data_IF_484088021715
#
_entry.id   IF_484088021715
#
_cell.length_a   1.000
_cell.length_b   1.000
_cell.length_c   1.000
_cell.angle_alpha   90.00
_cell.angle_beta   90.00
_cell.angle_gamma   90.00
#
_symmetry.space_group_name_H-M   'P 1'
#
loop_
_entity.id
_entity.type
_entity.pdbx_description
1 polymer ?
#
# COMPACT_ATOMS: atom_id res chain seq x y z
N UNK A 1 -26.19 67.67 -2.55
CA UNK A 1 -25.91 66.59 -1.81
C UNK A 1 -27.14 66.09 -1.29
N UNK A 2 -28.12 65.46 -1.78
CA UNK A 2 -29.07 64.63 -2.19
C UNK A 2 -28.92 63.05 -2.55
N UNK A 3 -28.13 62.42 -2.68
CA UNK A 3 -27.97 61.59 -3.02
C UNK A 3 -27.96 59.82 -2.19
N UNK A 4 -28.34 59.70 -0.90
CA UNK A 4 -28.03 59.12 -0.64
C UNK A 4 -29.28 58.21 0.60
N UNK A 5 -30.65 58.41 -0.79
CA UNK A 5 -31.75 57.68 -0.52
C UNK A 5 -31.27 55.75 0.01
N UNK A 6 -31.10 55.74 1.27
CA UNK A 6 -31.75 54.30 2.14
C UNK A 6 -31.90 52.87 0.90
N UNK A 7 -30.96 52.52 0.47
CA UNK A 7 -31.20 50.92 -0.10
C UNK A 7 -31.62 50.14 1.12
N UNK A 8 -32.92 50.13 1.07
CA UNK A 8 -33.56 49.11 2.55
C UNK A 8 -33.30 47.40 2.10
N UNK A 9 -31.96 47.14 2.45
CA UNK A 9 -31.54 45.86 2.02
C UNK A 9 -32.41 44.81 2.70
N UNK A 10 -33.16 43.95 1.27
CA UNK A 10 -34.26 43.31 2.25
C UNK A 10 -33.59 41.99 3.15
N UNK A 11 -34.27 41.76 4.24
CA UNK A 11 -33.53 40.63 5.20
C UNK A 11 -33.30 39.55 5.05
N UNK A 12 -33.80 39.04 3.52
CA UNK A 12 -33.20 37.66 3.28
C UNK A 12 -31.76 37.79 2.63
N UNK A 13 -31.38 38.91 2.61
CA UNK A 13 -29.70 39.19 1.58
C UNK A 13 -29.19 39.48 2.91
N UNK A 14 -29.41 39.58 4.17
CA UNK A 14 -28.54 39.87 5.17
C UNK A 14 -28.35 38.08 6.16
N UNK A 15 -29.55 37.36 6.03
CA UNK A 15 -29.23 36.22 6.12
C UNK A 15 -28.78 35.24 5.48
N UNK A 16 -28.40 35.55 4.16
CA UNK A 16 -27.56 34.78 3.40
C UNK A 16 -26.15 35.46 3.15
N UNK A 17 -25.91 36.61 3.53
CA UNK A 17 -24.69 36.94 3.63
C UNK A 17 -24.32 36.71 5.17
N UNK A 18 -24.86 36.49 5.80
CA UNK A 18 -24.45 35.67 7.84
C UNK A 18 -24.04 34.58 7.31
N UNK A 19 -25.01 33.78 6.33
CA UNK A 19 -24.81 31.88 6.27
C UNK A 19 -23.49 31.91 5.32
N UNK A 20 -23.29 32.64 4.45
CA UNK A 20 -21.85 32.66 3.60
C UNK A 20 -20.82 33.09 4.58
N UNK A 21 -20.93 33.75 5.16
CA UNK A 21 -20.08 34.36 6.39
C UNK A 21 -19.40 33.07 7.46
N UNK A 22 -20.67 32.31 7.85
CA UNK A 22 -20.39 31.50 8.42
C UNK A 22 -19.82 30.10 7.61
N UNK A 23 -20.24 29.86 6.73
CA UNK A 23 -20.04 28.92 5.54
C UNK A 23 -18.51 28.45 5.20
N UNK A 24 -18.15 29.91 4.73
CA UNK A 24 -16.55 29.84 4.26
C UNK A 24 -15.65 29.47 5.25
N UNK A 25 -15.51 30.04 6.18
CA UNK A 25 -14.46 29.78 7.54
C UNK A 25 -14.81 28.28 8.43
N UNK A 26 -16.21 27.72 8.10
CA UNK A 26 -16.01 26.53 8.44
C UNK A 26 -15.76 25.40 7.60
N UNK A 27 -16.06 25.83 6.35
CA UNK A 27 -15.41 24.71 5.09
C UNK A 27 -13.98 24.79 5.29
N UNK A 28 -13.42 25.99 5.01
CA UNK A 28 -11.75 25.96 5.28
C UNK A 28 -11.27 25.48 6.48
N UNK A 29 -11.85 25.11 7.76
CA UNK A 29 -11.44 24.61 9.06
C UNK A 29 -11.56 23.46 8.57
N UNK A 30 -12.40 22.98 8.44
CA UNK A 30 -12.56 21.13 7.73
C UNK A 30 -12.02 20.89 6.83
N UNK A 31 -11.89 21.81 5.69
CA UNK A 31 -10.57 21.34 4.98
C UNK A 31 -8.93 21.63 5.39
N UNK A 32 -8.95 22.08 6.03
CA UNK A 32 -7.52 22.52 6.92
C UNK A 32 -6.95 21.52 7.86
N UNK A 33 -8.43 20.96 8.56
CA UNK A 33 -8.33 19.48 9.37
C UNK A 33 -8.03 17.92 8.94
N UNK A 34 -8.92 18.41 7.38
CA UNK A 34 -8.21 17.12 6.60
C UNK A 34 -7.06 16.94 6.31
N UNK A 35 -6.28 18.18 5.57
CA UNK A 35 -5.29 18.09 4.96
C UNK A 35 -3.64 18.45 5.96
N UNK A 36 -4.32 18.93 7.03
CA UNK A 36 -3.13 19.76 7.65
C UNK A 36 -3.05 18.54 9.41
N UNK A 37 -4.00 18.02 9.02
CA UNK A 37 -4.06 17.45 10.59
C UNK A 37 -4.49 15.70 10.27
N UNK A 38 -5.26 15.69 9.59
CA UNK A 38 -5.90 13.92 9.38
C UNK A 38 -4.76 13.34 8.27
N UNK A 39 -4.80 13.48 7.44
CA UNK A 39 -4.16 13.50 6.43
C UNK A 39 -2.71 12.97 7.31
N UNK A 40 -1.39 13.96 7.43
CA UNK A 40 -0.67 14.11 8.04
C UNK A 40 -0.35 12.67 9.32
N UNK A 41 -1.57 12.63 10.19
CA UNK A 41 -1.35 11.73 11.01
C UNK A 41 -1.89 10.07 10.69
N UNK A 42 -2.63 9.99 9.30
CA UNK A 42 -1.10 8.47 7.89
C UNK A 42 -0.39 8.51 7.80
N UNK A 43 0.50 9.40 7.70
CA UNK A 43 1.84 9.58 6.98
C UNK A 43 2.71 9.55 8.10
N UNK A 44 2.19 9.56 9.23
CA UNK A 44 3.24 9.87 10.65
C UNK A 44 3.78 8.42 10.42
N UNK A 45 3.33 6.87 10.13
CA UNK A 45 3.98 5.96 9.99
C UNK A 45 5.52 5.79 9.15
N UNK A 46 6.64 6.31 9.58
CA UNK A 46 7.70 6.51 8.77
C UNK A 46 7.83 4.56 8.62
N UNK A 47 7.84 4.83 7.62
CA UNK A 47 7.85 3.42 7.10
C UNK A 47 9.44 2.93 7.25
N UNK A 48 10.26 2.83 8.46
CA UNK A 48 11.45 1.87 8.62
C UNK A 48 11.88 0.61 8.12
N UNK A 49 12.50 0.65 7.23
CA UNK A 49 13.40 -0.60 6.93
C UNK A 49 14.43 -0.94 8.16
N UNK A 50 14.21 -2.45 8.30
CA UNK A 50 14.65 -2.99 9.99
C UNK A 50 15.84 -3.53 8.86
N UNK A 51 17.07 -3.71 10.23
CA UNK A 51 18.30 -3.83 9.32
C UNK A 51 18.20 -5.37 8.75
N UNK A 52 17.33 -6.28 9.86
CA UNK A 52 16.92 -7.64 9.08
C UNK A 52 16.19 -7.81 7.75
N UNK A 53 15.10 -6.33 7.21
CA UNK A 53 14.80 -6.18 6.07
C UNK A 53 15.54 -6.04 5.11
N UNK A 54 16.72 -4.75 5.45
CA UNK A 54 17.74 -4.22 4.39
C UNK A 54 18.35 -5.55 4.18
N UNK A 55 18.80 -6.46 4.67
CA UNK A 55 19.93 -7.39 4.55
C UNK A 55 19.10 -8.57 3.81
N UNK A 56 18.26 -8.72 3.79
CA UNK A 56 17.11 -9.58 2.89
C UNK A 56 16.74 -9.02 1.50
N UNK A 57 16.89 -7.26 1.49
CA UNK A 57 16.50 -7.27 0.33
C UNK A 57 18.06 -6.64 -0.45
N UNK A 58 19.05 -6.53 0.00
CA UNK A 58 20.36 -6.77 -0.35
C UNK A 58 20.42 -7.93 -0.92
N UNK A 59 20.32 -8.87 -0.05
CA UNK A 59 20.05 -10.31 -0.81
C UNK A 59 19.47 -10.65 -2.46
N UNK A 60 18.04 -9.98 -2.23
CA UNK A 60 17.09 -9.93 -3.24
C UNK A 60 18.06 -9.37 -4.07
N UNK A 61 18.74 -8.06 -4.27
CA UNK A 61 18.94 -7.21 -4.97
C UNK A 61 19.89 -8.13 -5.95
N UNK A 62 21.18 -9.21 -5.70
CA UNK A 62 21.91 -9.88 -5.63
C UNK A 62 21.28 -11.64 -7.14
N UNK A 63 20.24 -11.19 -6.89
CA UNK A 63 19.03 -12.01 -7.73
C UNK A 63 18.76 -11.81 -9.08
N UNK A 64 18.82 -12.32 -9.90
CA UNK A 64 18.12 -11.94 -11.59
C UNK A 64 16.86 -10.90 -11.36
N UNK A 65 16.78 -9.75 -12.05
CA UNK A 65 15.55 -9.43 -12.48
C UNK A 65 13.75 -10.31 -12.47
N UNK A 66 13.17 -9.48 -11.46
CA UNK A 66 11.96 -10.36 -11.95
C UNK A 66 10.55 -9.45 -11.17
N UNK A 67 9.35 -10.26 -10.84
CA UNK A 67 8.72 -9.41 -9.92
C UNK A 67 9.09 -9.63 -8.77
N UNK A 68 8.41 -8.68 -7.32
CA UNK A 68 8.25 -9.32 -6.03
C UNK A 68 6.95 -9.41 -5.38
N UNK A 69 6.22 -10.24 -4.50
CA UNK A 69 5.38 -10.13 -3.79
C UNK A 69 5.60 -9.82 -2.49
N UNK A 70 5.63 -8.73 -1.91
CA UNK A 70 5.84 -7.97 -0.43
C UNK A 70 4.51 -6.88 -0.09
N UNK A 71 4.60 -6.53 1.27
CA UNK A 71 3.86 -5.38 2.24
C UNK A 71 3.70 -4.21 0.85
N UNK A 72 2.94 -3.22 1.05
CA UNK A 72 2.94 -2.26 0.10
C UNK A 72 4.37 -0.91 0.96
N UNK A 73 4.93 -1.59 2.39
CA UNK A 73 5.69 -0.50 3.21
C UNK A 73 6.98 -1.65 2.40
N UNK A 74 7.60 -2.36 2.31
CA UNK A 74 8.60 -3.24 1.12
C UNK A 74 8.37 -2.94 -0.25
N UNK A 75 7.48 -3.10 -1.05
CA UNK A 75 7.00 -2.17 -2.09
C UNK A 75 7.37 -0.95 -2.53
N UNK A 76 7.81 -0.13 -1.59
CA UNK A 76 8.19 0.92 -2.02
C UNK A 76 9.54 1.41 -1.89
N UNK A 77 10.20 0.51 -1.29
CA UNK A 77 11.45 0.17 -1.51
C UNK A 77 12.43 -0.68 -2.51
N UNK A 78 11.88 -1.64 -2.82
CA UNK A 78 12.13 -2.26 -3.47
C UNK A 78 12.36 -2.38 -4.72
N UNK A 79 12.12 -1.46 -5.58
CA UNK A 79 12.54 -0.75 -6.89
C UNK A 79 13.80 -0.05 -6.80
N UNK A 80 13.69 0.29 -5.43
CA UNK A 80 15.01 2.03 -5.55
C UNK A 80 16.42 0.48 -5.11
N UNK A 81 15.98 -0.22 -3.89
CA UNK A 81 16.67 -1.60 -3.38
C UNK A 81 17.69 -2.45 -4.10
N UNK A 82 16.08 -3.30 -4.36
CA UNK A 82 16.85 -4.37 -5.54
C UNK A 82 16.87 -4.38 -7.28
N UNK A 83 16.06 -3.36 -7.59
CA UNK A 83 16.09 -3.62 -8.91
C UNK A 83 15.00 -4.49 -9.37
N UNK A 84 14.19 -5.20 -8.44
CA UNK A 84 12.92 -5.73 -8.42
C UNK A 84 11.69 -4.53 -8.94
N UNK A 85 10.75 -5.09 -9.53
CA UNK A 85 9.59 -4.64 -9.93
C UNK A 85 8.63 -5.43 -8.65
N UNK A 86 7.95 -4.18 -7.78
CA UNK A 86 7.14 -4.45 -7.11
C UNK A 86 5.27 -4.64 -7.77
N UNK A 87 4.57 -5.82 -6.83
CA UNK A 87 3.16 -5.80 -7.21
C UNK A 87 2.75 -4.78 -6.71
N UNK A 88 2.95 -3.95 -5.49
CA UNK A 88 2.33 -3.43 -4.59
C UNK A 88 3.29 -2.15 -4.03
N UNK A 89 2.95 -1.23 -4.30
CA UNK A 89 3.45 -0.11 -3.89
C UNK A 89 2.72 1.17 -3.40
N UNK A 90 2.67 2.66 -3.73
CA UNK A 90 1.64 3.45 -3.40
C UNK A 90 0.58 3.14 -4.01
N UNK A 91 -0.37 3.60 -3.02
CA UNK A 91 -2.22 3.36 -3.81
C UNK A 91 -2.49 4.43 -4.98
N UNK A 92 -1.72 4.96 -4.83
CA UNK A 92 -1.50 6.86 -5.98
C UNK A 92 -1.12 6.03 -7.26
N UNK A 93 0.26 5.13 -7.04
CA UNK A 93 1.04 4.60 -8.24
C UNK A 93 1.19 3.44 -8.70
N UNK A 94 0.26 2.51 -7.70
CA UNK A 94 -0.12 0.90 -8.41
C UNK A 94 -1.55 0.82 -9.04
N UNK A 95 -1.57 0.17 -10.09
CA UNK A 95 -2.63 0.56 -10.77
C UNK A 95 -3.23 -1.08 -10.49
N UNK A 96 -4.65 -0.67 -10.50
CA UNK A 96 -5.76 -2.05 -9.53
C UNK A 96 -5.26 -2.02 -7.95
N UNK A 97 -4.58 -1.02 -7.33
CA UNK A 97 -4.19 -1.30 -6.19
C UNK A 97 -5.37 -2.38 -4.79
N UNK A 98 -6.52 -1.57 -5.11
CA UNK A 98 -7.30 -2.81 -3.85
C UNK A 98 -7.28 -3.72 -4.23
N UNK A 99 -7.29 -3.97 -5.90
CA UNK A 99 -7.65 -6.05 -6.31
C UNK A 99 -6.21 -6.91 -5.50
N UNK A 100 -5.31 -5.98 -5.70
CA UNK A 100 -3.91 -6.89 -5.93
C UNK A 100 -3.79 -6.44 -4.42
N UNK A 101 -4.24 -5.51 -3.58
CA UNK A 101 -4.02 -5.96 -1.89
C UNK A 101 -4.66 -6.73 -1.44
N UNK A 102 -6.07 -7.40 -2.14
CA UNK A 102 -6.58 -7.74 -1.60
C UNK A 102 -6.23 -9.62 -1.85
N UNK A 103 -5.51 -9.36 -3.11
CA UNK A 103 -5.06 -10.89 -3.28
C UNK A 103 -3.90 -11.00 -3.00
N UNK A 104 -3.24 -10.17 -2.04
CA UNK A 104 -1.97 -9.82 -1.14
C UNK A 104 -2.43 -10.30 0.38
N UNK A 105 -3.43 -9.59 0.45
CA UNK A 105 -3.79 -10.38 2.11
C UNK A 105 -4.28 -11.65 2.03
N UNK A 106 -5.02 -12.05 0.47
CA UNK A 106 -5.44 -13.62 0.19
C UNK A 106 -4.24 -14.26 0.69
N UNK A 107 -2.83 -14.21 -0.14
CA UNK A 107 -2.45 -14.62 -0.04
C UNK A 107 -1.48 -15.30 1.20
N UNK A 108 -1.07 -14.26 1.86
CA UNK A 108 -0.59 -14.56 3.35
C UNK A 108 -1.58 -14.51 4.12
N UNK A 109 -3.01 -15.01 4.10
CA UNK A 109 -3.76 -15.75 4.69
C UNK A 109 -3.48 -17.12 5.08
N UNK A 110 -3.46 -17.69 6.45
CA UNK A 110 -3.50 -19.40 6.87
C UNK A 110 -5.25 -19.98 6.51
N UNK A 111 -5.88 -19.39 6.02
CA UNK A 111 -7.00 -20.16 5.18
C UNK A 111 -7.05 -20.55 3.95
N UNK A 112 -6.08 -19.86 3.38
CA UNK A 112 -5.96 -19.50 1.38
C UNK A 112 -4.96 -20.83 1.34
N UNK A 113 -5.83 -21.52 0.40
CA UNK A 113 -5.45 -23.02 0.08
C UNK A 113 -4.00 -22.63 -1.02
N UNK A 114 -2.84 -23.96 -1.12
CA UNK A 114 -1.84 -23.53 -1.93
C UNK A 114 -2.34 -23.59 -3.13
N UNK A 115 -3.29 -24.00 -3.70
CA UNK A 115 -3.74 -23.70 -5.40
C UNK A 115 -4.02 -22.31 -5.57
N UNK A 116 -4.81 -21.64 -4.75
CA UNK A 116 -5.04 -20.34 -4.28
C UNK A 116 -3.72 -19.45 -4.63
N UNK A 117 -2.76 -19.91 -3.65
CA UNK A 117 -1.76 -19.18 -3.63
C UNK A 117 -1.08 -19.26 -5.31
N UNK A 118 -0.68 -20.35 -5.39
CA UNK A 118 -0.14 -20.42 -7.03
C UNK A 118 -1.08 -19.82 -8.11
N UNK A 119 -2.23 -19.57 -7.79
CA UNK A 119 -3.07 -18.87 -8.81
C UNK A 119 -2.73 -17.34 -8.93
N UNK A 120 -2.60 -16.71 -7.45
CA UNK A 120 -1.87 -15.75 -7.26
C UNK A 120 -0.48 -14.92 -8.07
N UNK A 121 0.26 -16.32 -7.75
CA UNK A 121 1.54 -15.96 -7.84
C UNK A 121 1.68 -15.91 -9.73
N UNK A 122 0.33 -16.97 -10.58
CA UNK A 122 0.40 -17.28 -11.89
C UNK A 122 -0.06 -15.45 -12.38
N UNK A 123 -1.18 -15.08 -11.90
CA UNK A 123 -2.21 -13.66 -11.87
C UNK A 123 -0.58 -12.76 -11.90
N UNK A 124 0.07 -12.55 -11.24
CA UNK A 124 0.58 -11.54 -11.59
C UNK A 124 2.37 -11.91 -11.50
N UNK A 125 2.87 -12.83 -12.66
CA UNK A 125 4.18 -13.56 -13.33
C UNK A 125 4.89 -13.36 -11.77
N UNK A 126 4.86 -13.67 -10.43
CA UNK A 126 5.90 -13.37 -9.48
C UNK A 126 6.73 -14.07 -9.57
N UNK A 127 8.13 -13.52 -9.53
CA UNK A 127 9.10 -14.55 -8.96
C UNK A 127 9.67 -14.62 -7.90
N UNK A 128 9.57 -13.72 -6.68
CA UNK A 128 9.88 -13.97 -5.36
C UNK A 128 8.62 -13.32 -4.52
N UNK A 129 8.93 -14.03 -3.69
CA UNK A 129 8.24 -13.41 -2.27
C UNK A 129 8.84 -13.08 -1.38
N UNK A 130 8.77 -12.03 -0.81
CA UNK A 130 8.90 -11.55 0.44
C UNK A 130 7.92 -11.56 1.39
N UNK A 131 8.53 -12.12 2.58
CA UNK A 131 8.03 -12.78 3.98
C UNK A 131 8.32 -12.01 5.32
N UNK A 132 8.12 -10.44 5.91
CA UNK A 132 8.89 -10.19 6.69
C UNK A 132 7.65 -9.97 7.35
N UNK A 133 7.71 -8.70 8.95
CA UNK A 133 6.78 -8.43 9.96
C UNK A 133 5.29 -8.51 9.55
N UNK A 134 5.45 -8.12 8.33
CA UNK A 134 4.07 -6.96 7.97
C UNK A 134 3.01 -8.53 7.15
N UNK A 135 3.81 -8.74 6.49
CA UNK A 135 3.14 -10.45 5.85
C UNK A 135 2.89 -11.48 6.80
N UNK A 136 4.01 -11.76 7.66
CA UNK A 136 3.68 -12.16 9.13
C UNK A 136 2.59 -11.93 10.32
N UNK A 137 2.23 -10.33 9.99
CA UNK A 137 1.12 -10.07 11.27
C UNK A 137 -0.25 -10.57 10.30
N UNK A 138 -0.21 -10.48 9.03
CA UNK A 138 -1.64 -11.17 8.11
C UNK A 138 -2.01 -12.74 8.93
N UNK A 139 -0.72 -13.40 8.96
CA UNK A 139 -1.33 -14.96 8.96
C UNK A 139 -0.87 -15.03 10.58
N UNK A 140 -0.64 -13.86 11.41
CA UNK A 140 -0.51 -14.16 13.11
C UNK A 140 0.65 -15.05 13.52
N UNK A 141 1.44 -14.70 12.24
CA UNK A 141 3.19 -15.58 13.13
C UNK A 141 3.72 -16.01 11.14
N UNK A 142 4.60 -16.39 11.80
CA UNK A 142 5.39 -16.76 10.70
C UNK A 142 4.52 -18.00 9.43
N UNK A 143 4.42 -17.73 8.43
CA UNK A 143 3.30 -19.02 7.70
C UNK A 143 4.47 -19.31 7.03
N UNK A 144 3.90 -21.07 6.91
CA UNK A 144 5.26 -21.95 6.71
C UNK A 144 5.10 -21.84 4.91
N UNK A 145 5.64 -21.40 4.19
CA UNK A 145 5.39 -21.65 3.01
C UNK A 145 6.49 -22.37 2.10
N UNK A 146 6.14 -23.38 0.98
CA UNK A 146 7.14 -23.99 0.45
C UNK A 146 6.88 -24.46 -0.79
N UNK A 147 6.99 -25.79 -1.29
CA UNK A 147 6.98 -26.49 -1.95
C UNK A 147 5.69 -26.63 -2.89
N UNK A 148 4.73 -27.11 -1.71
CA UNK A 148 3.57 -26.85 -1.95
C UNK A 148 2.45 -25.68 -2.34
N UNK A 149 3.31 -24.49 -2.07
CA UNK A 149 2.68 -23.07 -2.85
C UNK A 149 3.50 -23.07 -3.95
N UNK A 150 4.37 -23.63 -4.54
CA UNK A 150 5.45 -23.43 -5.61
C UNK A 150 6.58 -22.52 -5.49
N UNK A 151 6.82 -22.79 -3.96
CA UNK A 151 8.21 -22.02 -3.54
C UNK A 151 8.89 -22.82 -3.15
N UNK A 152 9.86 -22.19 -3.18
CA UNK A 152 11.71 -22.61 -2.51
C UNK A 152 12.71 -21.43 -1.80
N UNK A 153 12.48 -21.86 -0.08
CA UNK A 153 13.41 -21.03 0.46
C UNK A 153 14.47 -20.67 0.12
N UNK A 154 14.91 -18.99 -0.10
CA UNK A 154 16.20 -19.01 -0.73
C UNK A 154 16.75 -18.07 -0.11
N UNK A 155 16.07 -17.20 1.36
CA UNK A 155 16.89 -16.88 1.87
C UNK A 155 16.66 -16.45 3.81
N UNK A 156 16.62 -16.46 4.59
CA UNK A 156 16.00 -16.90 6.04
C UNK A 156 16.73 -15.73 6.80
N UNK A 157 16.23 -15.18 7.73
CA UNK A 157 17.11 -14.26 8.80
C UNK A 157 16.01 -13.89 9.71
N UNK A 158 16.04 -13.77 10.84
CA UNK A 158 15.25 -13.43 11.61
C UNK A 158 14.02 -12.56 11.86
N UNK A 159 14.47 -11.37 10.78
CA UNK A 159 12.89 -10.51 10.61
C UNK A 159 12.67 -11.02 9.04
N UNK A 160 13.41 -11.26 8.12
CA UNK A 160 12.45 -11.88 6.62
C UNK A 160 13.16 -13.25 5.74
N UNK A 161 11.96 -13.38 5.60
CA UNK A 161 12.30 -14.91 4.38
C UNK A 161 11.91 -14.47 3.13
N UNK A 162 12.53 -15.12 2.07
CA UNK A 162 12.31 -15.17 0.83
C UNK A 162 12.61 -15.91 0.08
N UNK A 163 11.40 -16.27 -0.40
CA UNK A 163 10.92 -17.44 -1.61
C UNK A 163 11.09 -17.33 -3.13
N UNK A 164 11.48 -17.93 -3.70
CA UNK A 164 11.78 -17.69 -4.98
C UNK A 164 10.60 -18.72 -5.43
N UNK A 165 10.16 -18.26 -6.55
CA UNK A 165 8.96 -19.10 -7.60
C UNK A 165 9.23 -20.42 -8.28
N UNK A 166 9.13 -21.55 -7.63
CA UNK A 166 9.73 -22.38 -8.87
C UNK A 166 8.37 -22.96 -9.75
N UNK A 167 7.20 -22.66 -9.97
CA UNK A 167 6.40 -22.94 -10.83
C UNK A 167 6.34 -22.23 -11.80
N UNK A 168 6.18 -22.66 -13.19
CA UNK A 168 6.04 -22.04 -13.96
C UNK A 168 4.60 -20.89 -14.17
N UNK A 169 5.12 -19.53 -14.33
CA UNK A 169 4.51 -18.31 -14.36
C UNK A 169 4.17 -18.00 -15.52
N UNK A 170 4.46 -18.42 -16.69
CA UNK A 170 4.63 -17.58 -17.81
C UNK A 170 3.48 -18.74 -19.06
N UNK A 171 3.45 -20.00 -18.76
CA UNK A 171 2.77 -21.43 -19.56
C UNK A 171 1.09 -20.81 -19.57
N UNK A 172 0.90 -19.76 -19.09
CA UNK A 172 -0.82 -19.39 -19.18
C UNK A 172 -1.52 -18.70 -19.78
N UNK A 173 -0.59 -17.96 -21.01
CA UNK A 173 -1.09 -17.54 -22.23
C UNK A 173 -1.29 -18.27 -23.20
#
# INVERSE_FOLDING_TARGET
MKLLRSLAIPKFVIVIAFLYALYYPFLYLVLYAIFFVLIPLRSLYPAYVTNEDYNALTYLKSLPQGHALSSPEIGYFLPFLTDKFSLLGSVEHTLDYYEKFNDYKKFFSVTTTHDERRKILKKYRIDYVFQGYKESSISHGWLKLGAADGLELIFNNKGARIYRVSIDTRSSY
#
